data_IF_778694375633
#
_entry.id   IF_778694375633
#
_cell.length_a   1.000
_cell.length_b   1.000
_cell.length_c   1.000
_cell.angle_alpha   90.00
_cell.angle_beta   90.00
_cell.angle_gamma   90.00
#
_symmetry.space_group_name_H-M   'P 1'
#
loop_
_entity.id
_entity.type
_entity.pdbx_description
1 polymer ?
#
# COMPACT_ATOMS: atom_id res chain seq x y z
N UNK A 1 19.80 -19.04 -5.21
CA UNK A 1 19.25 -17.90 -5.13
C UNK A 1 20.04 -16.98 -3.68
N UNK A 2 20.85 -16.44 -3.96
CA UNK A 2 21.36 -15.34 -3.16
C UNK A 2 22.66 -14.60 -2.97
N UNK A 3 22.80 -13.74 -4.39
CA UNK A 3 23.88 -13.07 -4.67
C UNK A 3 23.70 -11.60 -5.14
N UNK A 4 21.89 -11.26 -4.46
CA UNK A 4 21.73 -9.70 -5.01
C UNK A 4 21.93 -8.73 -3.23
N UNK A 5 21.64 -9.57 -2.18
CA UNK A 5 21.93 -8.77 -1.01
C UNK A 5 23.46 -8.38 -0.21
N UNK A 6 24.24 -8.68 -1.23
CA UNK A 6 25.88 -8.41 -1.07
C UNK A 6 26.38 -7.36 -1.48
N UNK A 7 25.44 -6.55 -2.01
CA UNK A 7 25.94 -5.22 -2.95
C UNK A 7 25.36 -3.78 -2.44
N UNK A 8 23.94 -4.04 -1.40
CA UNK A 8 23.28 -2.79 -1.41
C UNK A 8 24.11 -2.29 0.30
N UNK A 9 24.32 -1.24 0.05
CA UNK A 9 24.07 -0.08 1.23
C UNK A 9 23.11 -0.22 2.56
N UNK A 10 23.68 -0.11 3.39
CA UNK A 10 22.79 0.02 4.67
C UNK A 10 21.90 0.81 4.69
N UNK A 11 21.47 2.10 3.79
CA UNK A 11 20.80 2.69 3.17
C UNK A 11 19.80 2.45 2.39
N UNK A 12 20.32 1.75 1.28
CA UNK A 12 19.14 0.68 0.35
C UNK A 12 18.56 -0.21 1.26
N UNK A 13 19.48 -1.13 2.01
CA UNK A 13 18.66 -2.18 3.20
C UNK A 13 17.27 -1.50 3.69
N UNK A 14 17.56 -0.35 4.21
CA UNK A 14 16.41 0.22 5.15
C UNK A 14 15.59 0.60 4.51
N UNK A 15 16.09 1.25 3.61
CA UNK A 15 14.87 2.04 2.18
C UNK A 15 13.69 0.45 1.73
N UNK A 16 14.80 -0.46 1.13
CA UNK A 16 13.86 -2.00 1.27
C UNK A 16 12.70 -2.28 2.30
N UNK A 17 13.34 -2.22 3.27
CA UNK A 17 12.17 -2.76 4.50
C UNK A 17 11.32 -1.97 4.95
N UNK A 18 11.82 -0.83 4.54
CA UNK A 18 10.83 0.74 4.89
C UNK A 18 9.33 0.44 3.97
N UNK A 19 9.89 0.49 2.78
CA UNK A 19 9.52 -0.04 1.51
C UNK A 19 8.11 -1.13 1.36
N UNK A 20 8.83 -2.47 2.16
CA UNK A 20 7.72 -3.52 1.95
C UNK A 20 7.13 -3.40 3.09
N UNK A 21 7.39 -2.92 4.61
CA UNK A 21 6.48 -2.82 5.30
C UNK A 21 5.22 -1.58 5.14
N UNK A 22 5.34 -0.63 4.21
CA UNK A 22 4.34 -0.09 3.62
C UNK A 22 3.56 -1.00 2.54
N UNK A 23 4.63 -1.55 1.75
CA UNK A 23 3.40 -2.19 0.82
C UNK A 23 2.39 -3.35 1.60
N UNK A 24 3.19 -3.94 2.96
CA UNK A 24 2.56 -4.46 3.45
C UNK A 24 1.27 -4.40 3.69
N UNK A 25 0.79 -3.26 4.17
CA UNK A 25 -0.16 -2.74 4.71
C UNK A 25 -0.91 -2.33 3.09
N UNK A 26 -0.30 -1.57 2.33
CA UNK A 26 -1.34 -1.27 0.99
C UNK A 26 -2.02 -2.90 0.48
N UNK A 27 -1.06 -3.74 0.97
CA UNK A 27 -2.08 -5.02 0.19
C UNK A 27 -3.15 -5.89 1.66
N UNK A 28 -2.96 -5.17 2.97
CA UNK A 28 -3.93 -5.56 3.53
C UNK A 28 -5.72 -5.16 3.37
N UNK A 29 -6.06 -6.01 2.47
CA UNK A 29 -7.26 -6.01 2.59
C UNK A 29 -8.74 -6.02 3.71
N UNK A 30 -7.91 -6.81 4.33
CA UNK A 30 -8.87 -6.55 5.87
C UNK A 30 -9.23 -5.16 6.10
N UNK A 31 -7.94 -4.86 6.58
CA UNK A 31 -7.69 -3.21 7.21
C UNK A 31 -8.63 -2.71 6.25
N UNK A 32 -8.28 -2.78 5.11
CA UNK A 32 -8.95 -1.65 3.68
C UNK A 32 -10.68 -1.66 3.84
N UNK A 33 -10.93 -3.27 4.29
CA UNK A 33 -12.30 -3.16 4.61
C UNK A 33 -13.38 -2.80 5.62
N UNK A 34 -12.17 -2.41 6.30
CA UNK A 34 -12.96 -2.90 8.26
C UNK A 34 -12.57 -1.21 8.80
N UNK A 35 -11.39 -0.69 8.35
CA UNK A 35 -11.96 0.72 8.09
C UNK A 35 -10.81 1.62 7.18
N UNK A 36 -11.77 1.65 6.08
CA UNK A 36 -10.85 2.85 5.24
C UNK A 36 -10.06 3.85 5.57
N UNK A 37 -10.48 4.86 6.49
CA UNK A 37 -10.03 6.09 6.52
C UNK A 37 -8.71 5.46 7.70
N UNK A 38 -9.01 4.95 8.89
CA UNK A 38 -7.68 4.46 9.15
C UNK A 38 -6.11 3.75 8.49
N UNK A 39 -6.68 2.64 7.52
CA UNK A 39 -6.18 2.46 6.54
C UNK A 39 -4.61 3.48 5.73
N UNK A 40 -6.14 4.32 5.32
CA UNK A 40 -5.44 5.31 4.60
C UNK A 40 -4.33 6.39 5.15
N UNK A 41 -4.60 6.47 6.22
CA UNK A 41 -4.16 7.32 7.53
C UNK A 41 -2.88 6.81 7.87
N UNK A 42 -2.85 5.47 7.56
CA UNK A 42 -1.65 4.69 8.15
C UNK A 42 -0.62 4.81 6.96
N UNK A 43 -0.62 4.47 5.64
CA UNK A 43 -0.07 4.97 4.52
C UNK A 43 0.59 6.20 4.58
N UNK A 44 -0.49 7.24 4.45
CA UNK A 44 0.12 8.65 4.98
C UNK A 44 1.58 8.90 5.94
N UNK A 45 1.02 8.06 7.21
CA UNK A 45 2.28 8.24 8.09
C UNK A 45 3.25 7.36 7.70
N UNK A 46 3.48 6.49 7.33
CA UNK A 46 4.61 5.88 7.16
C UNK A 46 5.28 6.61 5.94
N UNK A 47 4.64 7.37 4.83
CA UNK A 47 5.06 8.09 3.60
C UNK A 47 5.95 9.21 4.25
N UNK A 48 5.29 9.78 4.77
CA UNK A 48 5.65 11.21 5.77
C UNK A 48 6.61 10.71 6.38
N UNK A 49 7.00 9.91 7.21
CA UNK A 49 8.00 9.14 8.26
C UNK A 49 9.10 8.95 7.08
N UNK A 50 9.08 8.57 6.15
CA UNK A 50 9.99 7.71 5.00
C UNK A 50 10.74 8.99 4.51
N UNK A 51 9.86 10.07 4.18
CA UNK A 51 10.16 11.43 3.50
C UNK A 51 11.08 12.21 4.87
N UNK A 52 10.55 12.36 6.19
CA UNK A 52 11.03 12.69 7.19
C UNK A 52 12.56 12.46 7.45
N UNK A 53 12.33 10.77 7.97
CA UNK A 53 13.87 10.48 7.47
C UNK A 53 14.79 10.23 6.51
N UNK A 54 14.73 10.84 5.33
CA UNK A 54 15.04 11.08 4.24
C UNK A 54 15.53 9.58 3.24
N UNK A 55 14.58 8.77 3.78
CA UNK A 55 14.77 7.01 3.42
C UNK A 55 14.03 6.82 1.88
N UNK A 56 13.31 8.11 1.33
CA UNK A 56 12.63 8.39 -0.21
C UNK A 56 13.04 9.35 -0.54
N UNK A 57 12.80 10.04 -1.54
CA UNK A 57 13.15 11.36 -2.04
C UNK A 57 11.14 11.77 -2.17
N UNK A 58 11.43 12.95 -2.32
CA UNK A 58 10.06 13.61 -2.83
C UNK A 58 9.30 13.01 -3.90
N UNK A 59 9.79 12.82 -4.85
CA UNK A 59 9.62 11.56 -6.10
C UNK A 59 8.55 10.85 -5.38
N UNK A 60 9.06 9.80 -4.63
CA UNK A 60 8.73 8.99 -4.45
C UNK A 60 7.49 8.76 -3.07
N UNK A 61 8.17 9.84 -2.20
CA UNK A 61 7.08 10.34 -1.79
C UNK A 61 5.71 10.47 -1.91
N UNK A 62 5.80 11.51 -3.30
CA UNK A 62 4.58 11.77 -4.17
C UNK A 62 3.78 10.25 -4.55
N UNK A 63 4.74 9.57 -5.26
CA UNK A 63 4.07 8.02 -5.66
C UNK A 63 3.40 7.54 -4.74
N UNK A 64 3.86 7.10 -3.64
CA UNK A 64 3.28 6.21 -2.51
C UNK A 64 2.14 6.64 -2.14
N UNK A 65 1.79 8.40 -2.02
CA UNK A 65 0.78 8.92 -1.61
C UNK A 65 -0.51 8.35 -2.91
N UNK A 66 0.06 8.95 -3.94
CA UNK A 66 -1.32 8.62 -4.71
C UNK A 66 -1.85 7.20 -5.40
N UNK A 67 -0.44 6.24 -5.01
CA UNK A 67 -1.29 4.89 -4.68
C UNK A 67 -2.18 4.66 -3.75
N UNK A 68 -1.82 5.14 -2.38
CA UNK A 68 -2.23 5.63 -1.01
C UNK A 68 -3.96 6.11 -1.92
N UNK A 69 -4.08 6.68 -2.06
CA UNK A 69 -5.18 7.52 -2.65
C UNK A 69 -6.04 6.96 -3.54
N UNK A 70 -5.19 6.44 -4.40
CA UNK A 70 -6.42 5.16 -5.21
C UNK A 70 -6.64 3.86 -4.66
N UNK A 71 -5.91 3.40 -3.44
CA UNK A 71 -6.39 2.46 -2.72
C UNK A 71 -7.23 2.55 -2.22
N UNK A 72 -7.13 3.86 -1.51
CA UNK A 72 -8.85 4.72 -0.78
C UNK A 72 -9.96 4.67 -1.70
N UNK A 73 -9.79 5.15 -2.60
CA UNK A 73 -10.86 5.46 -3.28
C UNK A 73 -11.53 4.34 -3.89
N UNK A 74 -10.69 3.16 -4.39
CA UNK A 74 -11.46 1.83 -4.58
C UNK A 74 -11.91 1.43 -3.59
N UNK A 75 -11.54 1.54 -2.15
CA UNK A 75 -11.79 0.89 -1.01
C UNK A 75 -13.80 1.72 -0.79
N UNK A 76 -13.85 2.85 -0.74
CA UNK A 76 -14.99 4.10 -0.53
C UNK A 76 -15.79 3.35 -1.53
N UNK A 77 -15.10 3.43 -3.12
CA UNK A 77 -15.87 3.20 -4.40
C UNK A 77 -16.78 1.87 -4.29
N UNK A 78 -16.68 1.09 -2.95
CA UNK A 78 -16.83 -0.50 -3.00
C UNK A 78 -16.33 -1.35 -3.77
N UNK A 79 -15.75 -1.14 -4.54
CA UNK A 79 -14.78 -2.40 -5.63
C UNK A 79 -14.18 -3.33 -4.88
N UNK A 80 -13.83 -3.26 -3.44
CA UNK A 80 -13.28 -4.83 -2.59
C UNK A 80 -14.75 -5.40 -2.91
N UNK A 81 -15.84 -4.84 -2.61
CA UNK A 81 -17.46 -5.02 -2.20
C UNK A 81 -17.71 -5.53 -3.57
N UNK A 82 -17.77 -5.65 -4.74
CA UNK A 82 -18.23 -5.94 -6.19
C UNK A 82 -18.01 -7.37 -6.50
N UNK A 83 -17.06 -8.12 -5.49
CA UNK A 83 -16.37 -9.90 -6.13
C UNK A 83 -17.71 -10.56 -5.11
N UNK A 84 -18.92 -10.09 -4.87
CA UNK A 84 -19.79 -10.67 -4.23
C UNK A 84 -20.87 -10.49 -4.85
N UNK A 85 -21.19 -11.04 -6.33
CA UNK A 85 -22.24 -11.05 -6.96
C UNK A 85 -22.04 -12.69 -7.47
N UNK A 86 -23.06 -13.72 -6.42
CA UNK A 86 -23.55 -14.89 -6.63
C UNK A 86 -23.68 -15.09 -8.50
N UNK A 87 -23.48 -16.51 -8.72
CA UNK A 87 -24.58 -16.79 -9.57
C UNK A 87 -25.77 -17.40 -9.37
N UNK A 88 -27.06 -16.44 -9.63
CA UNK A 88 -28.20 -16.26 -9.46
C UNK A 88 -28.76 -15.54 -11.22
N UNK A 89 -28.31 -15.84 -12.35
CA UNK A 89 -30.10 -15.83 -12.76
C UNK A 89 -30.48 -16.57 -13.58
N UNK A 90 -31.55 -17.48 -13.42
CA UNK A 90 -31.79 -18.22 -13.90
C UNK A 90 -32.78 -17.86 -15.31
N UNK A 91 -32.50 -18.78 -16.20
CA UNK A 91 -33.32 -18.25 -17.60
C UNK A 91 -33.09 -19.23 -18.69
N UNK A 92 -33.64 -20.73 -18.55
CA UNK A 92 -34.49 -21.06 -19.47
C UNK A 92 -35.42 -22.53 -19.01
#
# INVERSE_FOLDING_TARGET
MRTLEKNLSAAQLLKLTCLAVWYRVLEDRALRMDSPDDYHEELLRQADEMDRRGIICWQEWRDLRLEADAAYLRAVAGEDYRHVNPTSSLAK
#
